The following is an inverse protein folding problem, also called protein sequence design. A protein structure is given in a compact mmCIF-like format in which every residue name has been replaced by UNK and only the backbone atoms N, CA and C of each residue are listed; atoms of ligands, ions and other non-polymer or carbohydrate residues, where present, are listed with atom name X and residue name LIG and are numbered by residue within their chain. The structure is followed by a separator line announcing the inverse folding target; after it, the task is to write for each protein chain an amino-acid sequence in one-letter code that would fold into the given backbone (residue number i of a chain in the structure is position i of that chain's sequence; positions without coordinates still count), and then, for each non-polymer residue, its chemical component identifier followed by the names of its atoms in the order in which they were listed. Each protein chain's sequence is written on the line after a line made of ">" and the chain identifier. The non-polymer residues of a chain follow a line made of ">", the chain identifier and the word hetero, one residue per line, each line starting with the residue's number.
data_IF_589472737310
#
_entry.id   IF_589472737310
#
_cell.length_a   1.000
_cell.length_b   1.000
_cell.length_c   1.000
_cell.angle_alpha   90.00
_cell.angle_beta   90.00
_cell.angle_gamma   90.00
#
_symmetry.space_group_name_H-M   'P 1'
#
loop_
_entity.id
_entity.type
_entity.pdbx_description
1 polymer ?
#
# COMPACT_ATOMS: atom_id res chain seq x y z
N UNK A 1 -6.07 -7.87 17.09
CA UNK A 1 -6.55 -7.04 16.27
C UNK A 1 -7.09 -7.67 15.67
N UNK A 2 -8.66 -7.20 14.79
CA UNK A 2 -9.18 -7.21 14.03
C UNK A 2 -8.68 -7.12 12.66
N UNK A 3 -9.30 -8.24 11.88
CA UNK A 3 -8.99 -8.74 10.05
C UNK A 3 -10.06 -8.59 9.55
N UNK A 4 -10.48 -7.45 8.90
CA UNK A 4 -11.76 -7.10 8.27
C UNK A 4 -12.13 -7.81 7.19
N UNK A 5 -11.34 -7.98 6.29
CA UNK A 5 -10.90 -8.52 5.13
C UNK A 5 -9.92 -10.06 5.43
N UNK A 6 -10.15 -10.43 6.16
CA UNK A 6 -9.77 -12.14 6.53
C UNK A 6 -8.13 -12.37 6.22
N UNK A 7 -7.54 -13.59 5.40
CA UNK A 7 -6.27 -13.66 5.72
C UNK A 7 -5.97 -14.66 4.10
N UNK A 8 -6.91 -14.27 3.23
CA UNK A 8 -6.54 -14.60 2.03
C UNK A 8 -7.24 -13.44 1.10
N UNK A 9 -6.98 -13.98 -0.34
CA UNK A 9 -7.42 -12.82 -1.76
C UNK A 9 -8.76 -13.15 -1.98
N UNK A 10 -9.34 -14.31 -1.57
CA UNK A 10 -10.46 -14.94 -1.68
C UNK A 10 -11.28 -14.29 -0.68
N UNK A 11 -11.14 -14.74 0.74
CA UNK A 11 -11.91 -13.76 1.82
C UNK A 11 -11.87 -12.78 1.65
N UNK A 12 -10.90 -11.62 1.25
CA UNK A 12 -11.24 -10.50 0.78
C UNK A 12 -12.13 -9.83 0.12
N UNK A 13 -12.15 -10.50 -1.15
CA UNK A 13 -13.22 -10.51 -2.27
C UNK A 13 -14.42 -10.85 -1.79
N UNK A 14 -14.71 -11.79 -1.16
CA UNK A 14 -15.94 -12.41 -0.71
C UNK A 14 -16.65 -11.60 -0.14
N UNK A 15 -15.83 -10.64 1.30
CA UNK A 15 -16.29 -9.29 1.91
C UNK A 15 -16.34 -8.13 1.01
N UNK A 16 -16.14 -7.94 0.21
CA UNK A 16 -16.01 -6.83 -0.65
C UNK A 16 -14.79 -5.63 -0.18
N UNK A 17 -13.51 -6.26 0.10
CA UNK A 17 -12.19 -5.48 0.39
C UNK A 17 -12.17 -5.51 -0.91
N UNK A 18 -11.33 -4.65 -1.15
CA UNK A 18 -10.24 -3.80 -2.33
C UNK A 18 -8.70 -3.98 -2.21
N UNK A 19 -8.29 -4.47 -2.95
CA UNK A 19 -6.72 -4.41 -3.17
C UNK A 19 -5.82 -3.18 -3.30
N UNK A 20 -4.95 -2.76 -2.43
CA UNK A 20 -4.84 -1.11 -2.79
C UNK A 20 -3.06 -1.40 -3.01
N UNK A 21 -3.09 -0.92 -4.18
CA UNK A 21 -1.92 -1.27 -5.34
C UNK A 21 -0.73 -0.61 -4.21
N UNK A 22 -0.94 0.48 -3.60
CA UNK A 22 -0.25 1.33 -2.91
C UNK A 22 0.70 0.30 -1.47
N UNK A 23 -0.22 -0.12 -1.01
CA UNK A 23 0.02 -0.19 0.14
C UNK A 23 0.47 -2.02 -0.08
N UNK A 24 0.21 -2.36 -0.90
CA UNK A 24 -0.25 -4.56 -1.15
C UNK A 24 -0.99 -4.95 0.38
N UNK A 25 -1.90 -3.62 0.69
CA UNK A 25 -2.82 -4.21 1.47
C UNK A 25 -4.45 -4.39 1.16
N UNK A 26 -5.28 -5.92 1.24
CA UNK A 26 -6.58 -5.98 1.43
C UNK A 26 -6.88 -4.96 2.38
N UNK A 27 -8.09 -3.90 1.58
CA UNK A 27 -8.57 -3.08 2.65
C UNK A 27 -10.51 -2.91 2.43
N UNK A 28 -10.59 -2.88 3.49
CA UNK A 28 -12.10 -2.25 3.68
C UNK A 28 -12.67 -1.22 3.00
N UNK A 29 -14.14 -0.55 2.54
CA UNK A 29 -14.26 0.51 1.96
C UNK A 29 -13.93 1.45 2.62
N UNK A 30 -14.20 1.30 4.18
CA UNK A 30 -13.77 2.48 4.88
C UNK A 30 -12.31 3.20 4.54
N UNK A 31 -11.49 1.80 4.51
CA UNK A 31 -9.62 2.24 5.03
C UNK A 31 -9.35 2.43 3.19
N UNK A 32 -10.00 2.15 2.16
CA UNK A 32 -9.27 2.08 0.89
C UNK A 32 -10.22 3.51 -0.38
N UNK A 33 -8.48 3.84 -0.76
CA UNK A 33 -8.86 5.47 -1.08
C UNK A 33 -8.29 5.24 -2.34
N UNK A 34 -10.02 5.43 -3.04
CA UNK A 34 -9.57 4.92 -4.94
C UNK A 34 -8.97 5.94 -5.16
N UNK A 35 -9.57 7.24 -5.23
CA UNK A 35 -8.35 7.86 -5.96
C UNK A 35 -7.37 8.46 -5.99
N UNK A 36 -6.53 8.08 -4.50
CA UNK A 36 -5.14 7.63 -4.68
C UNK A 36 -4.74 6.72 -4.89
N UNK A 37 -5.12 5.75 -4.89
CA UNK A 37 -5.21 4.21 -5.53
C UNK A 37 -4.87 4.51 -7.48
N UNK A 38 -6.08 5.01 -7.35
CA UNK A 38 -6.19 5.09 -8.71
C UNK A 38 -4.78 6.09 -9.57
N UNK A 39 -4.86 7.34 -8.73
CA UNK A 39 -3.32 8.47 -8.79
C UNK A 39 -2.06 7.85 -9.19
N UNK A 40 -2.14 6.93 -8.65
CA UNK A 40 -0.72 5.87 -7.94
C UNK A 40 -0.67 4.77 -9.39
N UNK A 41 -1.49 4.16 -9.81
CA UNK A 41 -1.75 3.46 -10.61
C UNK A 41 -1.29 4.51 -12.36
N UNK A 42 -2.26 5.14 -12.59
CA UNK A 42 -1.77 6.55 -13.52
C UNK A 42 -0.46 7.10 -13.72
N UNK A 43 0.47 7.06 -12.53
CA UNK A 43 1.44 7.63 -12.76
C UNK A 43 2.80 7.33 -13.37
N UNK A 44 2.53 6.28 -13.40
CA UNK A 44 4.11 5.41 -13.72
C UNK A 44 3.45 3.87 -14.30
N UNK A 45 4.07 3.48 -15.34
CA UNK A 45 3.90 1.74 -15.57
C UNK A 45 5.24 1.16 -14.33
N UNK A 46 4.43 0.86 -13.60
CA UNK A 46 5.36 0.17 -12.53
C UNK A 46 5.54 -1.07 -12.78
N UNK A 47 6.62 -2.00 -12.22
CA UNK A 47 7.61 -3.04 -12.43
C UNK A 47 7.41 -4.09 -11.27
N UNK A 48 6.85 -5.33 -11.37
CA UNK A 48 6.89 -6.12 -10.02
C UNK A 48 8.12 -7.35 -10.58
N UNK A 49 8.45 -7.95 -9.70
CA UNK A 49 9.24 -9.30 -10.03
C UNK A 49 8.78 -10.49 -9.09
N UNK A 50 8.93 -11.64 -9.05
CA UNK A 50 8.53 -12.46 -8.33
C UNK A 50 10.32 -13.09 -7.85
N UNK A 51 11.03 -12.69 -8.61
CA UNK A 51 12.31 -13.30 -8.05
C UNK A 51 13.58 -11.60 -7.83
N UNK A 52 14.57 -11.79 -6.97
CA UNK A 52 15.69 -11.04 -6.54
C UNK A 52 16.26 -10.88 -8.27
N UNK A 53 16.71 -11.37 -8.73
CA UNK A 53 17.16 -11.45 -9.85
C UNK A 53 16.41 -10.33 -11.39
N UNK A 54 15.48 -10.09 -10.67
CA UNK A 54 14.11 -9.73 -12.16
C UNK A 54 13.70 -10.33 -13.10
N UNK A 55 14.15 -11.64 -13.33
CA UNK A 55 13.77 -12.76 -14.61
C UNK A 55 12.52 -13.09 -14.71
N UNK A 56 11.45 -13.18 -13.83
CA UNK A 56 9.84 -13.33 -13.55
C UNK A 56 9.26 -12.33 -13.38
N UNK A 57 9.14 -11.16 -14.28
CA UNK A 57 8.43 -9.80 -14.50
C UNK A 57 6.35 -10.46 -14.45
N UNK A 58 5.76 -9.63 -13.25
CA UNK A 58 4.28 -9.54 -13.12
C UNK A 58 3.59 -8.54 -13.71
N UNK A 59 2.26 -9.10 -14.79
CA UNK A 59 1.96 -7.70 -14.63
C UNK A 59 1.06 -7.04 -13.85
N UNK A 60 0.33 -5.89 -14.58
CA UNK A 60 -0.38 -5.26 -13.28
C UNK A 60 -1.65 -6.07 -13.19
N UNK A 61 -2.21 -6.61 -14.05
CA UNK A 61 -3.52 -7.35 -13.91
C UNK A 61 -3.48 -8.79 -12.86
N UNK A 62 -1.84 -9.57 -12.87
CA UNK A 62 -1.39 -10.73 -11.72
C UNK A 62 -1.24 -9.61 -10.25
N UNK A 63 -0.39 -8.89 -10.29
CA UNK A 63 -0.77 -8.39 -8.98
C UNK A 63 -1.93 -8.00 -8.48
N UNK A 64 -2.57 -7.13 -9.31
CA UNK A 64 -4.65 -6.72 -8.75
C UNK A 64 -4.88 -7.74 -8.31
N UNK A 65 -4.91 -8.77 -8.74
CA UNK A 65 -5.39 -10.62 -7.76
C UNK A 65 -5.02 -10.55 -6.60
N UNK A 66 -3.88 -9.91 -6.12
CA UNK A 66 -3.76 -10.15 -4.50
C UNK A 66 -3.19 -11.68 -4.19
N UNK A 67 -2.62 -12.63 -5.27
CA UNK A 67 -2.72 -13.61 -4.85
C UNK A 67 -0.94 -13.57 -4.42
N UNK A 68 0.05 -13.44 -5.49
CA UNK A 68 1.29 -12.99 -5.28
C UNK A 68 1.67 -12.10 -4.19
N UNK A 69 2.29 -12.55 -3.43
CA UNK A 69 3.05 -11.80 -2.50
C UNK A 69 4.65 -12.25 -1.69
N UNK A 70 5.23 -10.91 -1.69
CA UNK A 70 6.64 -10.88 -1.81
C UNK A 70 7.93 -10.53 -2.72
N UNK A 71 6.94 -10.17 -3.48
CA UNK A 71 7.11 -9.18 -4.76
C UNK A 71 8.20 -8.25 -4.45
N UNK A 72 9.07 -8.33 -5.85
CA UNK A 72 10.43 -7.22 -5.64
C UNK A 72 9.54 -5.48 -6.74
N UNK A 73 9.92 -4.50 -5.95
CA UNK A 73 9.77 -2.99 -6.85
C UNK A 73 10.69 -2.36 -6.74
N UNK A 74 11.26 -1.30 -7.06
CA UNK A 74 12.00 -0.57 -7.40
C UNK A 74 11.76 0.48 -6.23
N UNK A 75 13.13 1.44 -6.53
CA UNK A 75 13.27 2.53 -5.18
C UNK A 75 12.36 3.03 -5.43
N UNK A 76 11.86 3.84 -6.53
CA UNK A 76 11.08 4.94 -7.39
C UNK A 76 9.33 4.87 -6.51
N UNK A 77 8.65 3.46 -6.96
CA UNK A 77 7.97 2.52 -6.03
C UNK A 77 7.82 2.72 -4.53
N UNK A 78 9.02 2.60 -3.67
CA UNK A 78 9.45 2.52 -2.46
C UNK A 78 8.90 4.20 -2.13
N UNK A 79 9.42 5.00 -2.65
CA UNK A 79 9.73 6.59 -1.87
C UNK A 79 8.50 6.85 -2.37
N UNK A 80 7.48 6.56 -3.53
CA UNK A 80 6.24 6.76 -3.51
C UNK A 80 5.44 6.28 -2.90
N UNK A 81 5.64 5.32 -2.70
CA UNK A 81 4.75 4.48 -1.44
C UNK A 81 4.75 5.54 0.00
N UNK A 82 5.77 5.80 0.08
CA UNK A 82 6.42 6.89 1.40
C UNK A 82 5.26 8.37 1.38
N UNK A 83 5.44 8.44 0.12
CA UNK A 83 4.87 9.85 0.22
C UNK A 83 3.50 9.66 -0.34
N UNK A 84 2.89 8.53 -0.66
CA UNK A 84 1.01 8.09 -1.00
C UNK A 84 0.70 7.92 0.44
N UNK A 85 1.48 7.38 1.52
CA UNK A 85 0.62 7.04 2.89
C UNK A 85 0.38 8.38 3.53
N UNK A 86 1.48 8.98 3.60
CA UNK A 86 1.64 10.33 4.27
C UNK A 86 -0.06 11.51 3.64
N UNK A 87 -0.30 11.18 2.17
CA UNK A 87 -1.31 11.55 1.80
C UNK A 87 -2.60 11.17 2.13
N UNK A 88 -2.68 9.60 2.06
CA UNK A 88 -3.77 8.72 3.09
C UNK A 88 -4.10 9.35 4.37
N UNK A 89 -3.35 9.40 5.05
CA UNK A 89 -3.22 10.14 5.97
C UNK A 89 -3.77 11.18 6.53
N UNK A 90 -3.46 12.49 5.70
CA UNK A 90 -3.71 13.65 5.60
C UNK A 90 -5.56 13.20 5.26
N UNK A 91 -5.78 12.56 4.25
CA UNK A 91 -6.85 12.63 3.47
C UNK A 91 -8.41 11.92 4.44
N UNK A 92 -7.85 10.69 5.66
CA UNK A 92 -8.36 10.54 6.89
C UNK A 92 -8.56 11.67 7.53
N UNK A 93 -7.59 12.27 7.76
CA UNK A 93 -7.83 13.75 9.10
C UNK A 93 -8.59 14.36 8.03
N UNK A 94 -9.08 14.50 7.07
CA UNK A 94 -10.24 14.98 6.37
C UNK A 94 -11.76 14.51 6.80
N UNK A 95 -11.81 13.45 6.79
CA UNK A 95 -12.76 12.86 7.26
C UNK A 95 -13.74 12.45 6.32
N UNK A 96 -15.15 13.01 6.49
CA UNK A 96 -16.26 13.28 5.33
C UNK A 96 -15.66 13.74 3.90
N UNK A 97 -14.72 14.23 3.84
CA UNK A 97 -14.30 15.39 2.62
C UNK A 97 -12.65 14.23 2.18
N UNK A 98 -12.67 13.53 2.66
CA UNK A 98 -11.51 12.79 2.36
C UNK A 98 -11.58 10.85 2.72
N UNK A 99 -10.89 10.39 2.83
CA UNK A 99 -10.97 8.87 3.11
C UNK A 99 -11.77 8.84 4.49
N UNK A 100 -12.49 7.87 4.87
CA UNK A 100 -13.46 7.93 6.15
C UNK A 100 -12.74 7.08 7.14
N UNK A 101 -11.53 6.52 7.14
CA UNK A 101 -10.57 5.75 8.27
C UNK A 101 -9.20 5.54 8.00
N UNK A 102 -8.08 5.17 8.25
CA UNK A 102 -6.92 4.83 8.30
C UNK A 102 -6.65 3.29 8.66
N UNK A 103 -5.97 2.40 7.60
CA UNK A 103 -5.86 1.53 7.99
C UNK A 103 -4.63 0.89 9.16
N UNK A 104 -4.44 0.03 9.55
CA UNK A 104 -3.70 -0.28 10.92
C UNK A 104 -1.97 -0.17 10.59
N UNK A 105 -1.98 -0.50 8.75
CA UNK A 105 -0.39 -0.79 8.42
C UNK A 105 -0.16 1.24 8.30
N UNK A 106 -0.63 1.61 7.89
CA UNK A 106 -0.29 3.08 7.51
C UNK A 106 -0.86 3.90 8.47
N UNK A 107 -1.66 3.56 9.56
CA UNK A 107 -1.69 4.48 10.68
C UNK A 107 -0.83 4.24 11.67
N UNK A 108 0.33 3.35 11.65
CA UNK A 108 1.23 3.02 12.55
C UNK A 108 2.56 4.21 12.59
N UNK A 109 2.37 4.80 12.99
CA UNK A 109 3.56 5.57 13.80
C UNK A 109 5.23 5.09 13.07
N UNK A 110 5.42 3.67 13.55
CA UNK A 110 6.48 3.42 13.17
C UNK A 110 7.14 2.77 11.87
N UNK A 111 5.48 3.11 11.26
CA UNK A 111 5.69 3.35 9.55
C UNK A 111 6.31 4.95 9.27
N UNK A 112 5.67 5.52 9.90
CA UNK A 112 6.16 6.93 9.64
C UNK A 112 7.05 7.15 9.78
N UNK A 113 7.93 6.46 10.80
CA UNK A 113 9.07 6.57 11.15
C UNK A 113 10.51 6.29 9.81
N UNK A 114 9.54 4.80 9.63
CA UNK A 114 10.23 4.27 8.60
C UNK A 114 10.59 4.88 7.21
N UNK A 115 9.19 5.30 7.10
CA UNK A 115 9.12 6.34 5.61
C UNK A 115 10.01 7.66 6.04
N UNK A 116 9.92 8.26 7.14
CA UNK A 116 11.17 9.58 7.13
C UNK A 116 12.49 8.98 6.75
N UNK A 117 13.02 7.32 7.13
CA UNK A 117 14.52 7.27 7.03
C UNK A 117 14.38 6.55 5.76
N UNK A 118 13.86 6.59 4.99
CA UNK A 118 13.59 5.63 3.83
C UNK A 118 14.32 6.97 2.87
N UNK A 119 13.09 8.18 3.02
CA UNK A 119 13.19 9.43 1.85
C UNK A 119 13.96 9.83 2.36
N UNK A 120 14.87 10.13 3.63
CA UNK A 120 16.34 10.84 3.79
C UNK A 120 17.50 10.27 3.26
N UNK A 121 17.76 8.89 4.03
CA UNK A 121 18.69 8.02 3.71
C UNK A 121 19.21 7.16 2.38
N UNK A 122 17.72 7.19 1.67
CA UNK A 122 18.14 6.62 0.20
C UNK A 122 18.26 7.47 -0.97
N UNK A 123 18.73 8.67 -0.60
CA UNK A 123 18.93 9.73 -1.51
C UNK A 123 20.23 9.54 -2.68
N UNK A 124 20.67 8.49 -2.44
CA UNK A 124 21.79 7.89 -3.62
C UNK A 124 21.94 6.46 -3.84
N UNK A 125 20.48 5.97 -3.79
CA UNK A 125 19.96 4.89 -4.17
C UNK A 125 18.99 5.83 -6.09
N UNK A 126 19.53 4.87 -6.84
CA UNK A 126 19.03 5.46 -8.11
C UNK A 126 17.48 4.90 -8.19
N UNK A 127 16.58 5.46 -8.64
CA UNK A 127 15.48 5.41 -8.98
C UNK A 127 14.75 3.63 -9.28
N UNK A 128 15.48 3.34 -9.96
CA UNK A 128 15.22 2.15 -10.94
C UNK A 128 15.72 0.86 -10.09
N UNK A 129 16.54 0.98 -9.28
CA UNK A 129 17.19 -0.20 -8.14
C UNK A 129 16.02 -0.42 -7.80
N UNK A 130 16.10 -1.62 -8.09
CA UNK A 130 15.05 -2.97 -7.97
C UNK A 130 15.87 -3.45 -6.66
N UNK A 131 14.91 -3.29 -4.88
CA UNK A 131 15.87 -3.27 -3.99
C UNK A 131 14.48 -3.81 -2.56
N UNK A 132 13.29 -2.99 -2.99
CA UNK A 132 12.52 -3.24 -2.21
C UNK A 132 11.51 -4.68 -2.25
N UNK A 133 11.25 -5.24 -0.97
CA UNK A 133 10.16 -6.45 -0.86
C UNK A 133 8.78 -6.16 -0.53
N UNK A 134 7.73 -6.51 -1.56
CA UNK A 134 6.63 -5.68 -0.83
C UNK A 134 5.52 -7.10 -0.50
N UNK A 135 4.79 -7.14 0.43
CA UNK A 135 4.16 -8.10 0.90
C UNK A 135 2.66 -8.05 1.12
N UNK A 136 1.31 -8.93 0.23
CA UNK A 136 0.09 -9.03 0.76
C UNK A 136 -0.01 -9.00 2.15
N UNK A 137 -0.75 -7.98 2.69
CA UNK A 137 -1.38 -7.72 4.01
C UNK A 137 -2.79 -7.57 4.28
N UNK A 138 -3.28 -7.90 5.50
CA UNK A 138 -4.34 -7.91 5.61
C UNK A 138 -4.82 -7.19 7.03
N UNK A 139 -4.56 -5.78 7.29
CA UNK A 139 -4.44 -4.75 8.09
C UNK A 139 -5.84 -4.76 8.97
N UNK A 140 -6.28 -4.00 10.25
CA UNK A 140 -6.97 -3.81 10.42
C UNK A 140 -7.37 -2.43 10.00
N UNK A 141 -9.14 -2.41 10.35
CA UNK A 141 -9.45 -0.85 9.94
C UNK A 141 -10.15 0.08 10.72
N UNK A 142 -9.64 1.28 10.77
CA UNK A 142 -10.57 2.12 11.73
C UNK A 142 -9.44 2.29 12.74
N UNK A 143 -8.03 2.72 12.83
CA UNK A 143 -7.92 3.72 13.92
C UNK A 143 -8.64 4.67 14.02
N UNK A 144 -9.71 4.86 15.42
CA UNK A 144 -10.16 5.74 15.68
C UNK A 144 -9.63 7.33 16.02
N UNK A 145 -9.70 8.05 14.64
CA UNK A 145 -9.62 9.83 15.07
C UNK A 145 -11.12 9.42 15.74
N UNK A 146 -11.26 9.48 17.00
CA UNK A 146 -12.10 9.33 17.74
C UNK A 146 -12.52 10.99 17.77
N UNK A 147 -13.34 12.07 16.36
CA UNK A 147 -13.58 13.30 16.86
C UNK A 147 -14.45 13.51 18.13
N UNK A 148 -14.18 13.74 19.33
CA UNK A 148 -15.20 14.47 20.21
C UNK A 148 -15.18 15.61 20.27
#
# INVERSE_FOLDING_TARGET
>A
MHKPCGSTAAEARSRGCHFDVISFNWLPTACYDAELSQSFDDMRTWEWFLDGNHTQPLTHADIMTGEHTGLYVNWEYHVRHCTAMWKKMHRALLGPSGTRAIDGYIGSYAHTEHCARMLLGGRDIALETINTRIRVKFPDCGGALSWH
#
